data_IF_760775901874
#
_entry.id   IF_760775901874
#
_cell.length_a   1.000
_cell.length_b   1.000
_cell.length_c   1.000
_cell.angle_alpha   90.00
_cell.angle_beta   90.00
_cell.angle_gamma   90.00
#
_symmetry.space_group_name_H-M   'P 1'
#
loop_
_entity.id
_entity.type
_entity.pdbx_description
1 polymer ?
#
# COMPACT_ATOMS: atom_id res chain seq x y z
N UNK A 1 -0.51 8.21 16.35
CA UNK A 1 -0.37 6.63 15.93
C UNK A 1 0.57 5.91 15.91
N UNK A 2 0.45 4.63 16.53
CA UNK A 2 1.55 3.20 16.75
C UNK A 2 1.59 2.85 15.71
N UNK A 3 3.33 2.36 14.93
CA UNK A 3 3.52 2.04 13.47
C UNK A 3 3.42 0.35 13.96
N UNK A 4 2.97 -0.35 12.91
CA UNK A 4 2.47 -1.55 13.83
C UNK A 4 3.41 -2.47 12.48
N UNK A 5 4.78 -3.17 13.10
CA UNK A 5 5.71 -3.52 12.08
C UNK A 5 5.15 -4.86 11.65
N UNK A 6 5.17 -5.64 10.44
CA UNK A 6 4.93 -6.64 10.03
C UNK A 6 5.82 -7.60 10.36
N UNK A 7 5.41 -9.17 11.05
CA UNK A 7 6.40 -10.41 11.05
C UNK A 7 6.99 -11.10 10.09
N UNK A 8 6.85 -9.95 8.84
CA UNK A 8 7.51 -10.20 7.60
C UNK A 8 6.76 -9.49 6.48
N UNK A 9 8.18 -8.85 5.77
CA UNK A 9 7.59 -7.49 4.77
C UNK A 9 6.74 -7.93 3.64
N UNK A 10 5.91 -7.12 4.07
CA UNK A 10 4.61 -7.27 2.88
C UNK A 10 4.95 -6.69 1.64
N UNK A 11 4.69 -7.42 0.39
CA UNK A 11 4.76 -7.09 -1.12
C UNK A 11 3.28 -6.26 -1.75
N UNK A 12 3.32 -5.11 -1.66
CA UNK A 12 2.38 -4.12 -2.16
C UNK A 12 2.52 -4.20 -3.47
N UNK A 13 1.78 -4.86 -4.55
CA UNK A 13 1.76 -4.47 -6.51
C UNK A 13 0.62 -3.79 -6.59
N UNK A 14 1.65 -3.01 -7.29
CA UNK A 14 0.14 -1.51 -7.99
C UNK A 14 0.46 -1.58 -9.54
N UNK A 15 -0.05 -2.60 -10.17
CA UNK A 15 0.30 -2.45 -11.29
C UNK A 15 -0.64 -2.11 -11.98
N UNK A 16 -0.17 -1.11 -13.48
CA UNK A 16 1.12 -1.62 -13.88
C UNK A 16 2.14 -0.87 -13.49
N UNK A 17 2.54 0.05 -11.96
CA UNK A 17 3.50 0.82 -11.63
C UNK A 17 3.78 0.10 -10.38
N UNK A 18 4.49 -1.23 -10.67
CA UNK A 18 5.57 -1.97 -10.33
C UNK A 18 4.95 -2.59 -8.94
N UNK A 19 5.90 -2.68 -7.47
CA UNK A 19 5.85 -3.94 -6.75
C UNK A 19 6.55 -2.65 -5.57
N UNK A 20 5.66 -3.02 -4.32
CA UNK A 20 7.36 -2.52 -3.34
C UNK A 20 6.77 -3.13 -2.08
N UNK A 21 8.08 -3.44 -1.10
CA UNK A 21 7.92 -3.94 0.34
C UNK A 21 8.21 -3.24 1.10
N UNK A 22 7.44 -3.31 1.72
CA UNK A 22 6.82 -2.47 2.90
C UNK A 22 7.06 -3.61 4.36
N UNK A 23 7.63 -2.92 5.41
CA UNK A 23 7.46 -3.23 6.91
C UNK A 23 6.90 -3.70 7.73
N UNK A 24 6.28 -2.14 7.88
CA UNK A 24 5.00 -1.52 8.66
C UNK A 24 4.00 -0.98 7.97
N UNK A 25 2.68 -1.53 9.32
CA UNK A 25 2.08 -0.28 8.80
C UNK A 25 1.53 1.29 8.13
N UNK A 26 2.59 2.00 8.78
CA UNK A 26 2.63 3.06 8.23
C UNK A 26 3.38 3.15 6.86
N UNK A 27 4.67 2.43 6.66
CA UNK A 27 4.70 1.96 5.25
C UNK A 27 3.73 1.93 4.19
N UNK A 28 3.16 1.07 4.51
CA UNK A 28 1.68 0.59 3.44
C UNK A 28 1.21 1.78 3.58
N UNK A 29 0.68 2.58 4.23
CA UNK A 29 -0.37 3.23 3.92
C UNK A 29 0.28 5.15 3.53
N UNK A 30 1.49 5.21 3.53
CA UNK A 30 1.91 6.07 2.93
C UNK A 30 2.17 5.62 1.26
N UNK A 31 2.44 4.33 1.51
CA UNK A 31 3.03 3.84 -0.09
C UNK A 31 1.38 3.66 -0.50
N UNK A 32 0.47 3.78 -0.11
CA UNK A 32 -0.73 3.45 -1.06
C UNK A 32 -1.24 4.98 -0.91
N UNK A 33 -1.06 5.83 0.10
CA UNK A 33 -1.33 7.72 -0.28
C UNK A 33 -0.79 8.13 -1.54
N UNK A 34 0.53 7.84 -1.81
CA UNK A 34 1.20 8.26 -3.03
C UNK A 34 0.76 7.73 -4.09
N UNK A 35 -0.13 6.06 -4.24
CA UNK A 35 0.13 5.47 -5.39
C UNK A 35 -1.40 4.81 -5.59
N UNK A 36 -1.81 5.20 -4.99
CA UNK A 36 -3.38 4.78 -4.58
C UNK A 36 -3.89 4.81 -6.66
N UNK A 37 -4.28 4.02 -7.16
CA UNK A 37 -4.67 4.22 -8.99
C UNK A 37 -6.38 5.29 -8.08
N UNK A 38 -6.15 6.29 -9.05
CA UNK A 38 -7.94 6.75 -8.92
C UNK A 38 -8.80 6.20 -9.19
N UNK A 39 -8.95 5.14 -9.86
CA UNK A 39 -10.04 3.68 -9.95
C UNK A 39 -10.31 3.48 -8.84
N UNK A 40 -9.26 3.05 -7.39
CA UNK A 40 -9.21 2.78 -6.30
C UNK A 40 -9.80 4.03 -5.59
N UNK A 41 -9.72 5.07 -5.71
CA UNK A 41 -9.94 6.41 -4.62
C UNK A 41 -11.81 6.19 -4.86
N UNK A 42 -12.19 6.17 -5.76
CA UNK A 42 -14.09 6.58 -5.92
C UNK A 42 -14.67 5.35 -5.67
N UNK A 43 -14.46 4.45 -4.94
CA UNK A 43 -15.19 3.47 -4.40
C UNK A 43 -15.64 2.31 -5.36
N UNK A 44 -15.19 2.53 -6.72
CA UNK A 44 -15.14 1.30 -7.64
C UNK A 44 -14.46 0.59 -7.61
N UNK A 45 -14.35 -0.51 -7.07
CA UNK A 45 -13.66 -1.67 -6.54
C UNK A 45 -14.95 -2.74 -7.12
N UNK A 46 -13.84 -3.03 -8.48
CA UNK A 46 -14.75 -4.55 -9.23
C UNK A 46 -13.35 -5.47 -9.48
#
# INVERSE_FOLDING_TARGET
MNDVWFSEPVVIDFQPNGQRKVSSCFEAMECLDLRWPGQARDGAWR
#
